data_IF_682179038001
#
_entry.id   IF_682179038001
#
_cell.length_a   1.000
_cell.length_b   1.000
_cell.length_c   1.000
_cell.angle_alpha   90.00
_cell.angle_beta   90.00
_cell.angle_gamma   90.00
#
_symmetry.space_group_name_H-M   'P 1'
#
loop_
_entity.id
_entity.type
_entity.pdbx_description
1 polymer ?
#
# COMPACT_ATOMS: atom_id res chain seq x y z
N UNK A 1 -30.85 -13.05 -10.82
CA UNK A 1 -29.84 -11.96 -11.15
C UNK A 1 -29.70 -11.15 -10.34
N UNK A 2 -28.19 -11.00 -9.84
CA UNK A 2 -27.56 -10.90 -8.59
C UNK A 2 -27.75 -8.83 -8.17
N UNK A 3 -27.67 -8.95 -6.80
CA UNK A 3 -27.83 -7.27 -6.88
C UNK A 3 -27.42 -6.36 -7.39
N UNK A 4 -25.93 -6.84 -7.47
CA UNK A 4 -25.16 -6.09 -8.35
C UNK A 4 -24.60 -6.22 -10.22
N UNK A 5 -25.71 -6.66 -10.66
CA UNK A 5 -25.74 -6.63 -11.89
C UNK A 5 -24.76 -7.47 -12.44
N UNK A 6 -24.53 -7.39 -14.01
CA UNK A 6 -23.80 -8.16 -14.59
C UNK A 6 -22.00 -7.42 -15.18
N UNK A 7 -21.36 -8.52 -14.27
CA UNK A 7 -19.86 -8.22 -14.13
C UNK A 7 -18.94 -8.92 -15.32
N UNK A 8 -17.72 -8.21 -15.66
CA UNK A 8 -16.41 -8.95 -16.27
C UNK A 8 -15.65 -9.21 -15.44
N UNK A 9 -15.35 -10.51 -14.77
CA UNK A 9 -14.42 -11.46 -14.25
C UNK A 9 -12.95 -11.93 -14.94
N UNK A 10 -11.84 -11.87 -14.40
CA UNK A 10 -11.47 -13.30 -14.89
C UNK A 10 -11.79 -14.53 -14.94
N UNK A 11 -10.88 -15.59 -15.57
CA UNK A 11 -11.80 -16.51 -15.21
C UNK A 11 -10.94 -17.60 -14.40
N UNK A 12 -10.11 -16.81 -13.70
CA UNK A 12 -9.88 -17.83 -12.51
C UNK A 12 -9.84 -16.40 -11.18
N UNK A 13 -11.37 -16.23 -10.91
CA UNK A 13 -11.31 -15.04 -9.68
C UNK A 13 -11.92 -16.04 -9.16
N UNK A 14 -11.33 -16.30 -7.44
CA UNK A 14 -10.62 -15.34 -6.77
C UNK A 14 -9.02 -14.80 -6.72
N UNK A 15 -8.12 -15.61 -7.74
CA UNK A 15 -7.01 -15.35 -7.52
C UNK A 15 -6.86 -14.33 -8.63
N UNK A 16 -7.67 -13.80 -9.53
CA UNK A 16 -7.55 -12.63 -10.00
C UNK A 16 -8.34 -11.42 -10.09
N UNK A 17 -8.32 -10.54 -9.09
CA UNK A 17 -8.61 -9.30 -8.49
C UNK A 17 -9.56 -8.26 -9.51
N UNK A 18 -9.48 -8.33 -10.55
CA UNK A 18 -10.41 -7.39 -11.60
C UNK A 18 -11.51 -8.27 -11.97
N UNK A 19 -12.62 -7.24 -11.24
CA UNK A 19 -14.31 -7.52 -11.34
C UNK A 19 -14.88 -5.96 -11.56
N UNK A 20 -14.79 -5.77 -12.91
CA UNK A 20 -15.79 -4.58 -13.22
C UNK A 20 -17.48 -5.12 -13.30
N UNK A 21 -18.26 -3.41 -12.79
CA UNK A 21 -19.64 -4.12 -12.81
C UNK A 21 -19.96 -3.50 -14.07
N UNK A 22 -20.83 -4.07 -15.42
CA UNK A 22 -21.15 -3.25 -16.68
C UNK A 22 -22.59 -2.90 -16.01
N UNK A 23 -23.08 -1.50 -15.60
CA UNK A 23 -24.51 -0.91 -15.40
C UNK A 23 -24.24 0.10 -14.87
N UNK A 24 -24.68 1.54 -15.24
CA UNK A 24 -25.29 2.41 -15.04
C UNK A 24 -25.59 3.07 -13.17
N UNK A 25 -24.72 3.94 -13.25
CA UNK A 25 -24.64 4.98 -12.21
C UNK A 25 -24.85 4.72 -10.19
N UNK A 26 -24.08 4.18 -9.58
CA UNK A 26 -23.97 4.37 -8.29
C UNK A 26 -22.31 4.41 -8.33
N UNK A 27 -21.72 5.34 -7.16
CA UNK A 27 -20.85 5.24 -6.57
C UNK A 27 -19.49 4.28 -7.11
N UNK A 28 -18.74 4.76 -7.28
CA UNK A 28 -17.31 3.53 -8.00
C UNK A 28 -16.70 2.86 -6.74
N UNK A 29 -17.62 2.47 -6.40
CA UNK A 29 -17.10 0.84 -5.49
C UNK A 29 -16.11 -0.06 -6.19
N UNK A 30 -15.07 0.48 -6.15
CA UNK A 30 -13.92 0.09 -6.74
C UNK A 30 -12.99 -0.32 -5.80
N UNK A 31 -13.58 -1.53 -4.90
CA UNK A 31 -12.56 -2.12 -3.92
C UNK A 31 -11.33 -2.62 -5.15
N UNK A 32 -10.28 -1.24 -5.45
CA UNK A 32 -9.42 -1.42 -6.11
C UNK A 32 -8.28 -1.65 -5.06
N UNK A 33 -8.42 -3.18 -4.84
CA UNK A 33 -7.13 -3.96 -4.57
C UNK A 33 -6.24 -3.16 -5.62
N UNK A 34 -5.79 -2.08 -5.50
CA UNK A 34 -4.74 -1.91 -6.75
C UNK A 34 -3.82 -2.47 -6.34
N UNK A 35 -3.19 -2.97 -7.02
CA UNK A 35 -1.51 -3.30 -6.94
C UNK A 35 -1.51 -1.79 -7.32
N UNK A 36 -0.77 -1.01 -6.63
CA UNK A 36 -0.82 0.18 -7.03
C UNK A 36 -0.61 1.25 -5.99
N UNK A 37 0.39 1.26 -4.79
CA UNK A 37 1.10 1.91 -4.71
C UNK A 37 2.21 1.52 -3.71
N UNK A 38 3.54 2.13 -3.64
CA UNK A 38 4.99 1.69 -3.23
C UNK A 38 4.70 1.99 -1.29
N UNK A 39 3.44 3.07 -1.12
CA UNK A 39 3.34 3.55 -0.02
C UNK A 39 2.40 2.64 1.13
N UNK A 40 2.67 1.97 1.87
CA UNK A 40 2.19 1.47 3.01
C UNK A 40 2.79 2.85 4.57
N UNK A 41 0.95 3.02 4.96
CA UNK A 41 1.68 3.87 5.63
C UNK A 41 1.65 2.96 7.52
N UNK A 42 2.79 2.88 7.83
CA UNK A 42 3.31 2.01 9.21
C UNK A 42 2.85 2.38 10.68
N UNK A 43 2.43 3.92 10.65
CA UNK A 43 1.83 4.10 12.10
C UNK A 43 2.65 5.57 12.13
N UNK A 44 3.06 6.19 13.51
CA UNK A 44 3.39 7.41 13.84
C UNK A 44 4.52 6.79 14.96
N UNK A 45 5.84 7.74 15.02
CA UNK A 45 6.75 7.28 15.81
C UNK A 45 6.24 7.96 17.28
N UNK A 46 6.10 6.95 18.47
CA UNK A 46 6.09 7.33 19.46
C UNK A 46 6.46 8.33 20.39
N UNK A 47 8.19 8.71 19.53
CA UNK A 47 9.41 9.65 20.22
C UNK A 47 9.37 10.62 19.63
N UNK A 48 9.53 10.98 18.54
CA UNK A 48 9.15 12.40 17.44
C UNK A 48 7.30 12.57 17.08
N UNK A 49 6.36 11.93 17.54
CA UNK A 49 5.43 12.03 16.69
C UNK A 49 5.39 12.32 15.33
N UNK A 50 6.30 11.77 14.66
CA UNK A 50 6.16 12.11 13.11
C UNK A 50 5.58 10.60 12.50
N UNK A 51 5.14 11.27 11.31
CA UNK A 51 4.07 9.64 10.35
C UNK A 51 5.82 9.20 9.50
N UNK A 52 5.01 7.37 9.82
CA UNK A 52 5.98 6.47 9.11
C UNK A 52 5.39 6.22 8.45
N UNK A 53 6.18 6.27 6.65
CA UNK A 53 5.46 5.79 5.51
C UNK A 53 6.53 4.64 4.96
N UNK A 54 6.12 3.29 4.55
CA UNK A 54 6.70 2.64 3.34
C UNK A 54 6.81 2.85 1.65
N UNK A 55 7.40 3.13 1.42
CA UNK A 55 7.34 3.76 -0.44
C UNK A 55 8.09 2.86 -0.56
N UNK A 56 7.84 2.36 -1.93
CA UNK A 56 8.91 1.63 -3.02
C UNK A 56 9.06 3.06 -4.29
N UNK A 57 10.56 2.61 -4.46
CA UNK A 57 11.32 3.25 -5.06
C UNK A 57 12.22 3.20 -6.23
N UNK A 58 12.71 3.75 -7.14
CA UNK A 58 13.78 3.00 -8.18
C UNK A 58 14.92 1.73 -7.42
N UNK A 59 15.27 2.47 -5.92
CA UNK A 59 16.37 1.21 -5.49
C UNK A 59 15.43 0.07 -4.84
N UNK A 60 14.24 0.10 -4.90
CA UNK A 60 13.65 -0.76 -4.12
C UNK A 60 13.01 -0.09 -3.19
N UNK A 61 11.83 -1.04 -1.82
CA UNK A 61 11.17 -0.23 -0.94
C UNK A 61 12.32 0.66 0.15
N UNK A 62 11.76 1.77 0.61
CA UNK A 62 12.29 2.46 1.55
C UNK A 62 11.41 3.21 2.53
N UNK A 63 11.73 3.54 3.70
CA UNK A 63 10.92 3.86 4.94
C UNK A 63 11.01 5.53 4.78
N UNK A 64 10.11 6.19 5.46
CA UNK A 64 10.87 7.99 5.34
C UNK A 64 9.36 7.82 6.68
N UNK A 65 10.14 8.57 7.52
CA UNK A 65 9.67 9.35 8.50
C UNK A 65 9.78 10.67 8.75
N UNK A 66 8.50 11.41 9.32
CA UNK A 66 8.02 12.66 8.57
C UNK A 66 7.44 13.62 7.28
N UNK A 67 7.88 14.59 6.93
CA UNK A 67 7.33 15.12 6.00
C UNK A 67 8.16 16.23 5.55
N UNK A 68 8.71 16.48 4.56
CA UNK A 68 9.48 17.50 4.17
C UNK A 68 11.07 17.21 3.89
N UNK A 69 11.50 18.62 4.14
CA UNK A 69 13.08 18.29 4.07
C UNK A 69 13.63 17.50 5.58
N UNK A 70 12.86 17.48 6.42
CA UNK A 70 13.37 17.10 7.64
C UNK A 70 13.17 15.37 7.94
N UNK A 71 12.33 15.20 6.62
CA UNK A 71 12.44 13.71 6.67
C UNK A 71 13.63 12.36 6.85
N UNK A 72 13.38 11.98 7.56
CA UNK A 72 14.13 10.45 7.51
C UNK A 72 14.42 9.63 6.95
N UNK A 73 14.65 9.37 5.87
CA UNK A 73 14.67 8.08 5.08
C UNK A 73 15.87 7.36 4.88
N UNK A 74 15.17 5.79 4.98
CA UNK A 74 16.00 4.78 5.04
C UNK A 74 15.64 3.52 4.00
N UNK A 75 16.44 3.20 3.54
CA UNK A 75 16.08 2.47 2.35
C UNK A 75 16.40 1.07 3.29
N UNK A 76 15.73 -0.29 2.41
CA UNK A 76 15.72 -1.13 3.07
C UNK A 76 16.63 -2.63 2.48
N UNK A 77 16.57 -3.61 2.75
CA UNK A 77 17.72 -4.32 2.41
C UNK A 77 17.51 -5.01 1.41
N UNK A 78 18.00 -5.45 0.30
CA UNK A 78 17.81 -6.34 -0.57
C UNK A 78 16.79 -7.57 -0.27
N UNK A 79 16.16 -7.73 -0.43
CA UNK A 79 15.01 -9.33 -0.40
C UNK A 79 14.10 -9.12 1.07
N UNK A 80 13.65 -8.17 1.59
CA UNK A 80 12.80 -7.76 1.95
C UNK A 80 11.81 -6.91 1.39
N UNK A 81 10.50 -7.48 1.33
CA UNK A 81 9.54 -7.45 1.10
C UNK A 81 8.17 -6.14 1.86
N UNK A 82 7.69 -5.64 1.55
CA UNK A 82 7.36 -4.41 1.89
C UNK A 82 6.23 -4.49 3.08
N UNK A 83 5.56 -6.07 2.56
CA UNK A 83 4.43 -6.45 3.57
C UNK A 83 4.79 -7.01 4.95
N UNK A 84 6.16 -7.28 4.66
CA UNK A 84 6.95 -8.17 5.84
C UNK A 84 7.36 -6.57 6.91
N UNK A 85 7.34 -5.71 6.76
CA UNK A 85 7.99 -4.74 7.53
C UNK A 85 6.66 -4.01 8.19
N UNK A 86 7.33 -3.83 9.31
CA UNK A 86 6.21 -3.19 10.67
C UNK A 86 7.09 -1.64 11.13
N UNK A 87 6.05 -1.15 12.00
CA UNK A 87 6.62 -0.04 12.29
C UNK A 87 7.71 0.25 13.14
N UNK A 88 7.90 -1.18 14.10
CA UNK A 88 9.09 -1.40 15.24
C UNK A 88 9.98 -1.60 14.15
N UNK A 89 10.53 -2.28 12.86
CA UNK A 89 11.83 -2.46 11.92
C UNK A 89 11.62 -1.23 11.46
N UNK A 90 10.98 -0.47 10.90
CA UNK A 90 11.10 0.88 10.65
C UNK A 90 11.36 1.92 10.83
N UNK A 91 11.25 1.58 12.72
CA UNK A 91 12.02 2.26 13.73
C UNK A 91 13.45 2.36 13.33
N UNK A 92 13.76 0.77 14.11
CA UNK A 92 15.30 0.33 13.71
C UNK A 92 15.93 0.60 12.84
N UNK A 93 15.43 0.89 11.39
CA UNK A 93 15.93 0.90 9.97
C UNK A 93 16.47 2.91 9.89
N UNK A 94 15.80 3.66 10.83
CA UNK A 94 15.64 5.37 10.62
C UNK A 94 16.39 5.85 11.76
N UNK A 95 17.52 4.93 12.72
CA UNK A 95 17.82 5.31 13.76
C UNK A 95 18.73 6.53 13.35
#
# INVERSE_FOLDING_TARGET
>A
LGKYGAFVGCSNYPECGFTRQLGENGEGGGDGAGLEDGNKVLGNDPYTSEEITLRSGRFGPYVQRGEGKEAKRSSLPKGWQPADIDLEKALALIN
#
